data_IF_947896411947
#
_entry.id   IF_947896411947
#
_cell.length_a   1.000
_cell.length_b   1.000
_cell.length_c   1.000
_cell.angle_alpha   90.00
_cell.angle_beta   90.00
_cell.angle_gamma   90.00
#
_symmetry.space_group_name_H-M   'P 1'
#
loop_
_entity.id
_entity.type
_entity.pdbx_description
1 polymer ?
#
# COMPACT_ATOMS: atom_id res chain seq x y z
N UNK A 1 -9.23 18.98 -8.88
CA UNK A 1 -8.26 18.26 -8.24
C UNK A 1 -9.60 17.42 -7.56
N UNK A 2 -10.25 16.14 -7.56
CA UNK A 2 -10.91 15.18 -6.95
C UNK A 2 -10.38 15.43 -5.89
N UNK A 3 -10.45 15.62 -4.60
CA UNK A 3 -10.02 14.95 -3.15
C UNK A 3 -10.28 13.59 -3.22
N UNK A 4 -9.33 12.73 -2.68
CA UNK A 4 -8.71 11.17 -2.85
C UNK A 4 -9.74 11.21 -1.82
N UNK A 5 -10.41 10.38 -1.20
CA UNK A 5 -10.69 10.13 0.08
C UNK A 5 -10.40 8.98 0.92
N UNK A 6 -10.68 8.57 1.85
CA UNK A 6 -10.20 7.74 2.74
C UNK A 6 -10.52 5.91 2.49
N UNK A 7 -11.53 5.58 2.07
CA UNK A 7 -12.41 4.83 1.16
C UNK A 7 -11.72 4.61 -0.14
N UNK A 8 -11.22 5.40 -0.53
CA UNK A 8 -10.82 5.01 -2.35
C UNK A 8 -9.56 4.95 -2.62
N UNK A 9 -8.36 5.38 -1.24
CA UNK A 9 -7.24 5.28 -1.03
C UNK A 9 -7.04 4.02 -0.34
N UNK A 10 -8.33 3.35 0.53
CA UNK A 10 -7.61 2.12 0.83
C UNK A 10 -8.08 1.12 -0.29
N UNK A 11 -9.50 1.27 -0.76
CA UNK A 11 -9.63 0.45 -1.75
C UNK A 11 -8.41 0.07 -2.66
N UNK A 12 -8.02 1.20 -3.47
CA UNK A 12 -6.35 0.83 -4.05
C UNK A 12 -5.47 0.57 -3.55
N UNK A 13 -5.56 0.38 -1.74
CA UNK A 13 -4.38 -0.77 -1.26
C UNK A 13 -5.02 -2.17 -1.06
N UNK A 14 -6.21 -2.16 -1.18
CA UNK A 14 -6.47 -3.38 -0.99
C UNK A 14 -6.63 -3.83 -2.50
N UNK A 15 -6.84 -4.13 -3.67
CA UNK A 15 -6.59 -4.47 -4.51
C UNK A 15 -5.02 -4.25 -4.73
N UNK A 16 -4.33 -3.52 -5.04
CA UNK A 16 -2.75 -3.60 -5.14
C UNK A 16 -1.95 -2.88 -3.75
N UNK A 17 -1.86 -3.17 -3.12
CA UNK A 17 -0.55 -3.50 -1.55
C UNK A 17 0.50 -3.26 -2.15
N UNK A 18 1.06 -3.66 -3.15
CA UNK A 18 2.45 -3.79 -3.31
C UNK A 18 2.90 -2.78 -4.34
N UNK A 19 1.69 -1.61 -5.04
CA UNK A 19 2.11 -0.98 -5.73
C UNK A 19 2.44 0.28 -4.93
N UNK A 20 3.58 0.85 -5.46
CA UNK A 20 4.25 1.77 -4.70
C UNK A 20 3.77 3.72 -4.64
N UNK A 21 3.61 4.24 -4.16
CA UNK A 21 3.03 5.59 -3.73
C UNK A 21 2.74 6.45 -5.16
N UNK A 22 3.98 6.19 -5.80
CA UNK A 22 4.23 7.19 -6.94
C UNK A 22 3.39 6.16 -8.27
N UNK A 23 2.92 5.24 -7.81
CA UNK A 23 2.14 4.83 -9.40
C UNK A 23 0.73 4.78 -8.74
N UNK A 24 0.75 4.95 -7.28
CA UNK A 24 -1.08 5.57 -7.01
C UNK A 24 -0.88 6.66 -6.96
N UNK A 25 -0.46 7.48 -6.75
CA UNK A 25 -0.09 8.72 -7.16
C UNK A 25 -0.67 9.16 -9.06
N UNK A 26 0.19 8.85 -9.96
CA UNK A 26 -0.16 8.57 -11.02
C UNK A 26 -1.13 8.35 -11.47
N UNK A 27 -2.19 7.48 -10.76
CA UNK A 27 -3.47 7.01 -11.35
C UNK A 27 -4.62 7.46 -10.72
N UNK A 28 -4.10 8.45 -9.91
CA UNK A 28 -5.18 9.55 -9.13
C UNK A 28 -5.11 11.08 -9.37
N UNK A 29 -3.93 10.76 -10.11
CA UNK A 29 -3.71 12.76 -10.26
C UNK A 29 -2.73 13.08 -9.15
N UNK A 30 -2.25 12.85 -8.27
CA UNK A 30 -1.60 13.18 -6.90
C UNK A 30 -0.37 12.84 -6.96
N UNK A 31 0.69 13.86 -6.64
CA UNK A 31 2.08 13.37 -6.37
C UNK A 31 2.34 12.72 -5.13
N UNK A 32 3.44 11.73 -5.67
CA UNK A 32 3.71 10.84 -4.43
C UNK A 32 3.58 11.36 -2.46
N UNK A 33 4.10 12.64 -2.42
CA UNK A 33 3.63 13.49 -1.50
C UNK A 33 2.72 13.56 -0.95
N UNK A 34 2.03 13.97 -1.98
CA UNK A 34 0.07 14.15 -1.66
C UNK A 34 -0.52 13.09 -0.83
N UNK A 35 0.34 11.66 -1.96
CA UNK A 35 -0.88 10.11 -1.29
C UNK A 35 -0.29 9.95 0.32
N UNK A 36 1.23 10.25 0.23
CA UNK A 36 2.18 10.16 1.76
C UNK A 36 1.31 10.65 3.06
N UNK A 37 1.29 11.97 2.62
CA UNK A 37 0.31 12.70 3.38
C UNK A 37 -1.32 12.58 3.72
N UNK A 38 -1.60 11.76 2.98
CA UNK A 38 -3.19 10.94 2.58
C UNK A 38 -2.84 10.18 3.91
N UNK A 39 -1.88 9.01 3.74
CA UNK A 39 -1.78 7.76 3.82
C UNK A 39 -1.53 8.23 5.89
N UNK A 40 -0.77 8.77 6.00
CA UNK A 40 -0.63 9.77 7.67
C UNK A 40 -1.86 10.47 8.00
N UNK A 41 -2.62 11.27 7.20
CA UNK A 41 -3.70 11.56 7.83
C UNK A 41 -4.70 10.81 8.34
N UNK A 42 -5.12 9.60 7.08
CA UNK A 42 -6.10 8.89 7.27
C UNK A 42 -5.84 7.28 8.24
N UNK A 43 -4.62 7.19 8.98
CA UNK A 43 -3.66 6.03 9.18
C UNK A 43 -3.79 4.95 8.80
N UNK A 44 -3.72 4.78 7.37
CA UNK A 44 -3.25 3.71 6.46
C UNK A 44 -1.93 3.33 6.22
N UNK A 45 -0.87 3.78 7.00
CA UNK A 45 0.32 3.62 6.82
C UNK A 45 0.60 2.40 7.28
N UNK A 46 0.35 1.97 8.45
CA UNK A 46 0.24 0.75 9.21
C UNK A 46 -1.15 -0.34 8.09
N UNK A 47 -1.94 0.09 8.31
CA UNK A 47 -2.87 -1.04 7.08
C UNK A 47 -2.17 -1.55 5.95
N UNK A 48 -1.70 -0.34 4.98
CA UNK A 48 -1.03 -1.11 4.02
C UNK A 48 0.29 -2.15 4.29
N UNK A 49 1.05 -1.43 5.42
CA UNK A 49 2.55 -2.35 5.61
C UNK A 49 1.59 -3.79 6.03
N UNK A 50 1.00 -4.10 6.79
CA UNK A 50 0.32 -4.97 7.35
C UNK A 50 -0.60 -6.14 5.74
N UNK A 51 -1.04 -5.77 5.01
CA UNK A 51 -1.35 -5.74 4.08
C UNK A 51 0.09 -6.72 2.79
N UNK A 52 1.19 -5.82 2.70
CA UNK A 52 2.08 -6.03 2.22
C UNK A 52 2.86 -7.33 3.11
N UNK A 53 3.42 -6.80 4.31
CA UNK A 53 3.40 -8.24 5.27
C UNK A 53 2.84 -9.52 5.22
N UNK A 54 1.55 -9.17 4.81
CA UNK A 54 0.50 -10.91 5.02
C UNK A 54 0.67 -11.44 3.55
N UNK A 55 0.96 -10.83 2.54
CA UNK A 55 1.37 -10.77 0.71
C UNK A 55 2.72 -11.59 1.03
N UNK A 56 3.85 -10.76 1.75
CA UNK A 56 4.92 -11.44 1.50
C UNK A 56 5.36 -12.59 2.51
N UNK A 57 4.95 -12.74 3.41
CA UNK A 57 4.74 -14.07 4.93
C UNK A 57 5.10 -15.28 4.09
N UNK A 58 3.86 -15.73 3.33
CA UNK A 58 4.03 -16.96 2.64
C UNK A 58 5.44 -17.12 1.69
N UNK A 59 5.77 -16.72 0.49
CA UNK A 59 6.90 -16.27 0.28
C UNK A 59 8.40 -16.65 0.96
N UNK A 60 8.16 -15.76 1.95
CA UNK A 60 9.16 -15.47 3.21
C UNK A 60 9.39 -16.55 3.90
N UNK A 61 8.30 -17.70 4.64
CA UNK A 61 8.27 -18.75 5.24
C UNK A 61 8.89 -20.01 4.22
N UNK A 62 8.38 -20.61 2.95
CA UNK A 62 9.07 -21.13 2.21
C UNK A 62 10.62 -20.88 2.04
N UNK A 63 11.70 -19.59 2.23
CA UNK A 63 12.93 -19.51 2.29
C UNK A 63 13.55 -20.29 2.85
N UNK A 64 12.72 -20.64 4.25
CA UNK A 64 13.70 -21.24 5.22
C UNK A 64 13.52 -22.62 5.17
N UNK A 65 12.72 -23.48 4.52
CA UNK A 65 12.38 -24.57 4.68
C UNK A 65 13.27 -25.52 3.23
N UNK A 66 14.45 -24.47 2.21
CA UNK A 66 15.04 -25.28 1.53
C UNK A 66 16.53 -25.40 2.30
N UNK A 67 16.70 -24.55 3.34
CA UNK A 67 17.77 -24.77 4.11
C UNK A 67 17.97 -26.22 5.02
N UNK A 68 17.55 -26.70 4.96
CA UNK A 68 17.47 -28.07 5.74
C UNK A 68 17.45 -29.44 4.41
#
# INVERSE_FOLDING_TARGET
MQRLTKEALQALIDEQPLRSLSSIGAMTGQSRGAIEKLLKTYQLEDYRNRKIKRLRGPKARKRRDIQN
#
